data_IF_557258791661
#
_entry.id   IF_557258791661
#
_cell.length_a   1.000
_cell.length_b   1.000
_cell.length_c   1.000
_cell.angle_alpha   90.00
_cell.angle_beta   90.00
_cell.angle_gamma   90.00
#
_symmetry.space_group_name_H-M   'P 1'
#
loop_
_entity.id
_entity.type
_entity.pdbx_description
1 polymer ?
#
# COMPACT_ATOMS: atom_id res chain seq x y z
N UNK A 1 -12.05 -0.47 -23.50
CA UNK A 1 -10.99 -1.36 -24.00
C UNK A 1 -9.97 -0.75 -23.80
N UNK A 2 -8.92 -0.67 -23.50
CA UNK A 2 -7.78 0.51 -23.62
C UNK A 2 -7.41 0.70 -24.99
N UNK A 3 -7.37 2.16 -25.60
CA UNK A 3 -6.69 2.46 -26.35
C UNK A 3 -5.42 2.86 -26.82
N UNK A 4 -5.03 3.08 -28.42
CA UNK A 4 -3.74 3.55 -28.82
C UNK A 4 -2.76 4.51 -28.05
N UNK A 5 -4.33 5.71 -27.89
CA UNK A 5 -3.18 6.98 -27.68
C UNK A 5 -2.56 6.89 -26.37
N UNK A 6 -3.18 6.32 -25.71
CA UNK A 6 -2.42 5.92 -24.04
C UNK A 6 -0.82 5.44 -23.93
N UNK A 7 -0.78 5.02 -25.16
CA UNK A 7 0.61 4.48 -25.16
C UNK A 7 1.34 5.68 -25.77
N UNK A 8 0.96 7.33 -25.87
CA UNK A 8 1.95 8.50 -26.71
C UNK A 8 2.37 9.06 -25.43
N UNK A 9 3.45 9.58 -26.45
CA UNK A 9 4.06 10.37 -25.62
C UNK A 9 3.24 11.43 -25.10
N UNK A 10 2.18 11.76 -25.72
CA UNK A 10 1.33 13.36 -25.84
C UNK A 10 0.69 12.96 -24.66
N UNK A 11 -0.36 11.84 -24.54
CA UNK A 11 -0.85 11.17 -23.41
C UNK A 11 -0.60 11.42 -22.03
N UNK A 12 1.18 11.07 -21.87
CA UNK A 12 1.74 11.23 -20.50
C UNK A 12 2.25 12.45 -20.12
N UNK A 13 2.50 13.19 -21.40
CA UNK A 13 2.50 15.09 -21.16
C UNK A 13 1.39 15.31 -20.97
N UNK A 14 -0.11 14.95 -21.29
CA UNK A 14 -1.24 15.80 -20.94
C UNK A 14 -1.38 15.03 -19.27
N UNK A 15 -1.46 14.22 -18.74
CA UNK A 15 -1.41 13.61 -17.51
C UNK A 15 -0.38 13.96 -16.53
N UNK A 16 1.21 14.21 -17.03
CA UNK A 16 1.85 14.89 -16.16
C UNK A 16 1.34 16.53 -15.66
N UNK A 17 0.96 17.14 -17.17
CA UNK A 17 0.38 18.73 -16.72
C UNK A 17 -1.12 18.83 -15.43
N UNK A 18 -1.86 17.40 -15.49
CA UNK A 18 -2.97 17.71 -14.69
C UNK A 18 -2.62 17.52 -13.37
N UNK A 19 -1.70 16.04 -13.24
CA UNK A 19 -1.86 15.70 -11.81
C UNK A 19 -0.38 15.86 -10.92
N UNK A 20 0.66 16.58 -11.87
CA UNK A 20 1.90 16.88 -11.36
C UNK A 20 2.94 15.74 -10.68
N UNK A 21 2.56 14.25 -11.54
CA UNK A 21 3.39 13.42 -10.71
C UNK A 21 4.41 13.38 -11.80
N UNK A 22 5.27 12.52 -11.73
CA UNK A 22 6.32 11.95 -12.20
C UNK A 22 6.30 11.15 -13.73
N UNK A 23 6.53 12.05 -14.77
CA UNK A 23 6.13 11.45 -15.86
C UNK A 23 6.88 10.00 -16.55
N UNK A 24 7.98 9.44 -15.81
CA UNK A 24 8.49 8.35 -15.86
C UNK A 24 7.36 6.95 -14.82
N UNK A 25 6.66 7.22 -14.13
CA UNK A 25 5.69 6.81 -12.98
C UNK A 25 4.57 6.82 -13.62
N UNK A 26 4.22 8.11 -13.76
CA UNK A 26 2.84 7.98 -15.25
C UNK A 26 2.89 6.77 -15.92
N UNK A 27 3.96 7.04 -16.90
CA UNK A 27 4.19 5.81 -17.86
C UNK A 27 4.14 4.84 -17.52
N UNK A 28 4.94 4.64 -16.71
CA UNK A 28 4.77 3.00 -16.37
C UNK A 28 3.37 2.08 -15.81
N UNK A 29 2.71 3.61 -14.59
CA UNK A 29 1.33 3.06 -14.64
C UNK A 29 -0.02 2.84 -15.28
N UNK A 30 0.38 3.96 -16.47
CA UNK A 30 -0.50 3.56 -17.83
C UNK A 30 -0.05 2.41 -18.28
N UNK A 31 0.97 1.80 -18.61
CA UNK A 31 1.50 0.35 -19.05
C UNK A 31 1.46 -0.68 -18.02
N UNK A 32 1.10 -0.37 -17.00
CA UNK A 32 0.54 -1.83 -16.08
C UNK A 32 -0.51 -1.82 -16.14
N UNK A 33 -1.53 -0.73 -16.63
CA UNK A 33 -2.97 -1.41 -16.75
C UNK A 33 -3.18 -2.18 -18.16
N UNK A 34 -2.25 -1.59 -18.96
CA UNK A 34 -2.51 -2.45 -20.60
C UNK A 34 -1.80 -4.01 -19.90
N UNK A 35 -0.87 -4.32 -18.85
CA UNK A 35 -0.51 -5.21 -18.91
C UNK A 35 -1.87 -6.12 -18.18
N UNK A 36 -2.28 -5.55 -17.48
CA UNK A 36 -3.73 -5.89 -16.62
C UNK A 36 -4.83 -5.95 -17.77
N UNK A 37 -5.21 -5.44 -18.46
CA UNK A 37 -6.31 -6.06 -19.37
C UNK A 37 -5.23 -6.81 -20.29
N UNK A 38 -4.42 -6.86 -20.87
CA UNK A 38 -3.62 -8.44 -21.10
C UNK A 38 -4.02 -9.44 -20.82
N UNK A 39 -3.38 -9.21 -19.72
CA UNK A 39 -4.07 -11.05 -19.06
C UNK A 39 -5.37 -11.25 -18.83
N UNK A 40 -6.00 -9.88 -18.68
CA UNK A 40 -7.34 -10.68 -18.41
C UNK A 40 -8.08 -10.60 -19.92
N UNK A 41 -7.71 -10.33 -20.97
CA UNK A 41 -7.79 -10.46 -22.36
C UNK A 41 -8.11 -12.18 -22.72
N UNK A 42 -6.44 -12.58 -22.42
CA UNK A 42 -6.34 -13.72 -22.43
C UNK A 42 -6.70 -15.00 -21.86
N UNK A 43 -7.78 -14.81 -20.41
CA UNK A 43 -8.25 -15.33 -19.84
C UNK A 43 -7.96 -15.84 -18.57
N UNK A 44 -6.56 -15.70 -17.90
CA UNK A 44 -6.35 -16.07 -16.79
C UNK A 44 -6.85 -15.67 -15.49
N UNK A 45 -7.67 -16.93 -15.03
CA UNK A 45 -8.09 -16.47 -13.75
C UNK A 45 -7.38 -16.02 -12.71
N UNK A 46 -8.14 -14.50 -11.94
CA UNK A 46 -6.99 -13.97 -10.80
C UNK A 46 -7.35 -13.18 -9.92
N UNK A 47 -6.91 -12.88 -8.94
CA UNK A 47 -7.72 -12.04 -7.87
C UNK A 47 -6.32 -10.95 -8.16
N UNK A 48 -6.71 -9.55 -8.76
CA UNK A 48 -5.74 -8.36 -9.30
C UNK A 48 -5.71 -7.51 -7.50
N UNK A 49 -4.49 -7.87 -6.69
CA UNK A 49 -4.04 -7.25 -5.33
C UNK A 49 -3.04 -5.94 -5.82
N UNK A 50 -2.82 -5.76 -4.52
CA UNK A 50 -1.18 -4.65 -4.63
C UNK A 50 -1.18 -3.28 -4.56
N UNK A 51 -0.65 -2.26 -4.80
CA UNK A 51 -0.69 -0.97 -4.54
C UNK A 51 -1.43 -0.39 -6.36
N UNK A 52 -1.37 -1.00 -6.94
CA UNK A 52 -2.37 -0.48 -8.34
C UNK A 52 -3.60 -0.84 -8.54
N UNK A 53 -3.87 -1.47 -7.85
CA UNK A 53 -5.84 -2.11 -7.79
C UNK A 53 -5.93 -1.09 -6.72
N UNK A 54 -5.47 -0.27 -5.87
CA UNK A 54 -5.93 1.03 -5.53
C UNK A 54 -6.28 1.97 -6.35
N UNK A 55 -6.11 2.08 -7.63
CA UNK A 55 -6.54 2.98 -8.87
C UNK A 55 -7.77 2.78 -9.78
N UNK A 56 -7.87 1.04 -9.56
CA UNK A 56 -9.50 0.63 -9.44
C UNK A 56 -10.62 0.75 -8.51
N UNK A 57 -10.19 0.31 -7.47
CA UNK A 57 -10.80 0.45 -5.83
C UNK A 57 -11.48 1.87 -5.30
N UNK A 58 -10.54 2.85 -5.26
CA UNK A 58 -10.75 3.84 -4.87
C UNK A 58 -11.76 5.03 -5.60
N UNK A 59 -12.46 5.54 -5.30
CA UNK A 59 -12.90 7.04 -6.57
C UNK A 59 -12.21 8.09 -6.36
N UNK A 60 -10.91 8.09 -5.64
CA UNK A 60 -10.16 9.15 -5.33
C UNK A 60 -8.64 8.56 -5.18
N UNK A 61 -8.18 8.04 -6.29
CA UNK A 61 -6.84 7.11 -5.44
C UNK A 61 -5.48 8.58 -5.33
N UNK A 62 -5.06 8.54 -4.74
CA UNK A 62 -4.45 9.17 -3.95
C UNK A 62 -2.61 9.52 -4.98
N UNK A 63 -1.70 8.07 -5.01
CA UNK A 63 -0.49 7.84 -5.33
C UNK A 63 -0.73 7.18 -6.62
N UNK A 64 0.48 7.33 -7.67
CA UNK A 64 0.60 6.08 -9.01
C UNK A 64 0.89 5.21 -8.25
N UNK A 65 1.17 4.31 -8.62
CA UNK A 65 1.45 2.06 -8.60
C UNK A 65 2.17 1.87 -10.15
N UNK A 66 3.31 0.95 -10.24
CA UNK A 66 3.59 0.48 -11.72
C UNK A 66 3.74 -0.76 -11.91
N UNK A 67 3.07 -1.69 -10.72
CA UNK A 67 3.50 -3.03 -10.67
C UNK A 67 2.48 -3.68 -10.86
N UNK A 68 2.21 -5.02 -11.18
CA UNK A 68 0.88 -5.81 -11.41
C UNK A 68 1.09 -6.95 -10.51
N UNK A 69 0.08 -7.03 -9.27
CA UNK A 69 0.63 -8.03 -8.30
C UNK A 69 -1.13 -8.77 -8.42
N UNK A 70 -0.96 -10.18 -8.57
CA UNK A 70 -1.81 -11.08 -8.90
C UNK A 70 -2.11 -12.31 -7.73
N UNK A 71 -2.77 -12.60 -7.60
CA UNK A 71 -3.07 -14.10 -6.85
C UNK A 71 -3.82 -15.21 -8.02
N UNK A 72 -3.18 -16.50 -7.85
CA UNK A 72 -3.98 -17.32 -8.79
C UNK A 72 -3.90 -18.70 -8.03
N UNK A 73 -4.96 -19.43 -7.94
CA UNK A 73 -5.11 -20.92 -7.56
C UNK A 73 -3.86 -21.65 -7.79
N UNK A 74 -3.11 -22.03 -6.48
CA UNK A 74 -1.83 -23.40 -6.51
C UNK A 74 -2.63 -24.13 -7.69
N UNK A 75 -1.32 -24.57 -8.18
CA UNK A 75 -1.05 -25.65 -9.66
C UNK A 75 -2.00 -24.79 -10.69
N UNK A 76 -2.18 -23.52 -11.01
CA UNK A 76 -2.42 -22.86 -11.82
C UNK A 76 -1.15 -22.80 -12.95
N UNK A 77 -1.53 -23.00 -14.41
CA UNK A 77 -0.21 -23.47 -15.44
C UNK A 77 -0.61 -21.81 -15.68
N UNK A 78 0.29 -21.10 -15.42
CA UNK A 78 0.53 -19.52 -16.05
C UNK A 78 1.33 -19.11 -17.16
N UNK A 79 2.17 -20.26 -17.79
CA UNK A 79 2.84 -20.04 -18.79
C UNK A 79 2.41 -19.80 -20.17
N UNK A 80 1.37 -20.49 -21.00
CA UNK A 80 0.66 -20.01 -21.97
C UNK A 80 -0.23 -19.03 -21.98
N UNK A 81 -0.72 -18.44 -20.56
CA UNK A 81 -1.32 -16.73 -20.89
C UNK A 81 -0.63 -15.67 -20.33
N UNK A 82 0.52 -16.27 -19.77
CA UNK A 82 1.36 -15.13 -20.11
C UNK A 82 2.33 -15.01 -21.23
N UNK A 83 2.51 -16.09 -22.06
CA UNK A 83 3.27 -15.95 -23.35
C UNK A 83 2.46 -15.43 -24.18
N UNK A 84 0.81 -15.43 -24.33
CA UNK A 84 -0.23 -14.91 -24.98
C UNK A 84 -0.51 -13.39 -24.90
N UNK A 85 -0.04 -12.91 -23.06
CA UNK A 85 -0.02 -11.66 -23.04
C UNK A 85 0.82 -11.00 -23.44
N UNK A 86 2.06 -11.45 -23.27
CA UNK A 86 3.53 -10.64 -23.70
C UNK A 86 3.60 -10.52 -25.24
N UNK A 87 2.58 -11.05 -26.18
CA UNK A 87 2.25 -10.13 -27.76
C UNK A 87 1.12 -9.59 -28.26
N UNK A 88 0.41 -9.38 -27.15
CA UNK A 88 -0.13 -8.20 -27.14
C UNK A 88 0.09 -6.52 -27.11
N UNK A 89 -0.38 -6.12 -27.81
CA UNK A 89 0.32 -4.42 -27.98
C UNK A 89 -0.14 -4.13 -26.54
N UNK A 90 0.57 -3.05 -25.59
CA UNK A 90 2.16 -2.41 -26.20
C UNK A 90 3.25 -3.27 -26.07
N UNK A 91 3.20 -4.67 -25.55
CA UNK A 91 4.22 -5.51 -25.44
C UNK A 91 4.78 -6.11 -26.21
N UNK A 92 6.19 -5.69 -26.29
CA UNK A 92 7.26 -6.09 -27.34
C UNK A 92 8.07 -7.84 -26.61
N UNK A 93 7.73 -8.23 -25.88
CA UNK A 93 8.39 -9.52 -24.93
C UNK A 93 8.01 -9.53 -23.65
N UNK A 94 8.28 -10.74 -23.01
CA UNK A 94 8.25 -11.32 -21.94
C UNK A 94 9.05 -12.34 -21.25
N UNK A 95 10.02 -12.03 -20.23
CA UNK A 95 10.77 -12.82 -19.76
C UNK A 95 10.49 -13.30 -18.07
N UNK A 96 10.62 -14.69 -17.50
CA UNK A 96 10.39 -14.79 -16.50
C UNK A 96 11.89 -14.50 -15.74
N UNK A 97 11.76 -13.42 -14.55
CA UNK A 97 12.89 -12.68 -13.68
C UNK A 97 12.54 -13.97 -12.98
N UNK A 98 13.56 -14.94 -12.67
CA UNK A 98 14.00 -16.04 -11.31
C UNK A 98 14.24 -14.79 -10.52
N UNK A 99 13.49 -15.28 -9.28
CA UNK A 99 14.48 -14.65 -7.98
C UNK A 99 14.48 -15.65 -6.78
N UNK A 100 15.31 -15.79 -6.33
CA UNK A 100 16.29 -17.13 -5.61
C UNK A 100 14.66 -16.31 -3.77
N UNK A 101 13.64 -17.47 -4.03
CA UNK A 101 12.74 -17.33 -2.76
C UNK A 101 13.52 -17.46 -1.69
N UNK A 102 13.08 -17.46 -0.42
CA UNK A 102 13.41 -17.43 0.57
C UNK A 102 12.58 -18.22 1.54
N UNK A 103 11.62 -18.30 0.88
CA UNK A 103 10.55 -19.27 1.75
C UNK A 103 9.60 -20.11 0.69
N UNK A 104 8.57 -21.17 1.50
CA UNK A 104 8.08 -22.30 0.85
C UNK A 104 6.87 -21.82 -0.14
N UNK A 105 6.36 -20.44 -0.14
CA UNK A 105 5.68 -19.78 -1.45
C UNK A 105 6.22 -20.08 -2.47
N UNK A 106 5.15 -20.74 -3.59
CA UNK A 106 5.74 -20.34 -4.80
C UNK A 106 5.54 -18.92 -5.53
N UNK A 107 6.37 -17.98 -5.85
CA UNK A 107 6.01 -16.89 -6.27
C UNK A 107 6.83 -16.90 -7.48
N UNK A 108 6.32 -16.27 -8.83
CA UNK A 108 7.13 -15.83 -9.70
C UNK A 108 6.58 -14.55 -10.22
N UNK A 109 7.85 -13.92 -11.44
CA UNK A 109 7.93 -12.83 -11.37
C UNK A 109 8.39 -12.44 -12.72
N UNK A 110 7.84 -11.55 -13.81
CA UNK A 110 7.93 -11.78 -14.67
C UNK A 110 7.78 -10.14 -15.27
N UNK A 111 8.87 -10.03 -16.27
CA UNK A 111 9.18 -8.75 -17.15
C UNK A 111 8.28 -8.62 -18.52
N UNK A 112 7.25 -7.47 -18.78
CA UNK A 112 6.70 -7.48 -19.75
C UNK A 112 7.63 -5.79 -20.15
N UNK A 113 8.31 -6.15 -21.58
CA UNK A 113 9.10 -5.30 -22.25
C UNK A 113 7.93 -4.40 -23.10
N UNK A 114 8.48 -3.24 -23.31
CA UNK A 114 7.37 -2.16 -24.01
C UNK A 114 9.08 -1.62 -24.34
N UNK A 115 8.51 -0.64 -25.35
CA UNK A 115 9.14 0.78 -25.66
C UNK A 115 8.31 1.79 -25.48
N UNK A 116 9.33 3.06 -24.69
CA UNK A 116 9.15 3.93 -24.17
C UNK A 116 8.66 5.02 -25.20
N UNK A 117 7.75 5.19 -25.43
CA UNK A 117 7.55 6.53 -25.89
C UNK A 117 7.65 7.86 -25.99
N UNK A 118 8.03 8.09 -24.56
CA UNK A 118 9.35 9.28 -24.17
C UNK A 118 10.52 9.07 -24.34
N UNK A 119 11.27 8.44 -24.12
CA UNK A 119 12.79 7.99 -24.15
C UNK A 119 12.90 7.25 -25.57
N UNK A 120 12.14 6.57 -25.90
CA UNK A 120 12.40 5.37 -27.30
C UNK A 120 13.22 4.22 -26.74
N UNK A 121 13.65 3.94 -25.36
CA UNK A 121 14.37 2.70 -24.78
C UNK A 121 13.75 1.90 -24.85
N UNK A 122 13.87 0.61 -24.63
CA UNK A 122 13.29 -0.31 -24.00
C UNK A 122 13.12 -0.18 -22.67
N UNK A 123 11.56 -0.50 -22.00
CA UNK A 123 11.69 -0.68 -20.79
C UNK A 123 10.13 -1.69 -19.97
N UNK A 124 10.79 -2.08 -18.66
CA UNK A 124 9.30 -3.44 -18.64
C UNK A 124 8.42 -2.63 -17.17
N UNK A 125 7.66 -3.67 -17.33
CA UNK A 125 6.25 -3.52 -15.75
C UNK A 125 6.53 -4.72 -15.66
N UNK A 126 6.40 -5.03 -14.27
CA UNK A 126 7.02 -5.79 -13.75
C UNK A 126 5.47 -7.17 -13.00
N UNK A 127 5.16 -7.71 -13.59
CA UNK A 127 3.83 -8.93 -12.99
C UNK A 127 4.82 -9.74 -12.03
N UNK A 128 3.88 -9.42 -10.58
CA UNK A 128 4.27 -10.67 -9.60
C UNK A 128 3.51 -11.47 -9.37
N UNK A 129 3.60 -12.76 -9.30
CA UNK A 129 2.01 -13.92 -9.82
C UNK A 129 2.41 -14.57 -7.94
N UNK A 130 1.31 -15.03 -7.39
CA UNK A 130 1.60 -15.20 -6.00
C UNK A 130 0.89 -16.63 -6.11
N UNK A 131 0.90 -17.83 -6.10
CA UNK A 131 0.11 -19.29 -6.09
C UNK A 131 -0.20 -19.43 -4.61
N UNK A 132 -1.57 -18.53 -4.08
CA UNK A 132 -2.29 -19.42 -2.74
C UNK A 132 -3.38 -19.34 -3.20
N UNK A 133 -4.14 -19.45 -2.07
CA UNK A 133 -5.79 -19.60 -2.02
C UNK A 133 -6.08 -18.07 -1.83
N UNK A 134 -7.26 -17.99 -1.94
CA UNK A 134 -7.43 -16.49 -1.80
C UNK A 134 -8.07 -16.43 0.00
N UNK A 135 -6.94 -15.64 0.45
CA UNK A 135 -7.18 -15.03 1.89
C UNK A 135 -8.30 -13.77 2.19
N UNK A 136 -8.77 -13.71 1.17
CA UNK A 136 -9.50 -12.26 1.33
C UNK A 136 -10.99 -12.94 1.63
N UNK A 137 -11.78 -12.20 2.67
CA UNK A 137 -13.62 -12.92 2.52
C UNK A 137 -14.19 -11.92 1.55
N UNK A 138 -14.20 -10.72 1.15
CA UNK A 138 -14.52 -9.84 0.17
C UNK A 138 -14.12 -9.99 -1.10
N UNK A 139 -14.10 -10.08 -2.00
CA UNK A 139 -13.57 -9.73 -3.47
C UNK A 139 -15.30 -8.80 -4.05
N UNK A 140 -14.96 -7.98 -4.83
CA UNK A 140 -15.79 -6.87 -5.95
C UNK A 140 -14.89 -6.94 -7.52
N UNK A 141 -15.77 -7.09 -8.62
CA UNK A 141 -15.72 -6.47 -9.59
C UNK A 141 -15.51 -4.89 -10.26
N UNK A 142 -14.69 -4.84 -11.03
CA UNK A 142 -14.07 -3.61 -10.79
C UNK A 142 -13.90 -3.35 -12.43
N UNK A 143 -14.26 -2.46 -13.07
CA UNK A 143 -13.56 -2.43 -14.63
C UNK A 143 -11.89 -1.71 -14.76
N UNK A 144 -11.64 -1.97 -15.59
CA UNK A 144 -9.98 -1.63 -16.07
C UNK A 144 -10.64 -0.39 -16.42
N UNK A 145 -10.92 0.90 -15.73
CA UNK A 145 -11.30 2.62 -16.05
C UNK A 145 -10.72 3.06 -14.52
N UNK A 146 -9.81 4.44 -15.07
CA UNK A 146 -9.52 5.19 -14.32
C UNK A 146 -9.24 6.83 -15.20
N UNK A 147 -9.11 7.47 -14.40
CA UNK A 147 -8.81 9.51 -15.04
C UNK A 147 -7.67 9.34 -15.97
N UNK A 148 -6.58 8.03 -15.94
CA UNK A 148 -5.31 7.57 -16.06
C UNK A 148 -5.61 7.31 -17.82
N UNK A 149 -6.36 7.12 -17.74
CA UNK A 149 -6.59 6.35 -19.26
C UNK A 149 -7.63 6.76 -20.24
N UNK A 150 -7.37 6.19 -21.71
CA UNK A 150 -8.67 6.26 -22.67
C UNK A 150 -9.02 5.19 -23.48
N UNK A 151 -10.14 4.99 -22.48
CA UNK A 151 -11.04 3.91 -23.42
C UNK A 151 -12.05 3.61 -24.18
N UNK A 152 -11.96 2.76 -24.89
CA UNK A 152 -13.64 2.81 -25.94
C UNK A 152 -14.10 0.88 -25.60
N UNK A 153 -15.61 1.15 -26.25
CA UNK A 153 -16.36 0.19 -25.85
C UNK A 153 -16.62 -0.02 -24.53
N UNK A 154 -17.02 -1.44 -24.31
CA UNK A 154 -16.95 -2.38 -22.77
C UNK A 154 -15.49 -2.49 -22.49
N UNK A 155 -15.27 -1.68 -21.07
CA UNK A 155 -14.06 -2.15 -20.30
C UNK A 155 -14.06 -3.39 -19.61
N UNK A 156 -13.26 -4.10 -19.56
CA UNK A 156 -12.62 -5.55 -19.15
C UNK A 156 -13.34 -5.73 -17.20
N UNK A 157 -13.73 -6.59 -16.90
CA UNK A 157 -14.17 -6.73 -15.27
C UNK A 157 -12.69 -7.42 -14.78
N UNK A 158 -12.08 -6.76 -13.53
CA UNK A 158 -10.83 -7.87 -13.15
C UNK A 158 -11.32 -8.18 -11.50
N UNK A 159 -11.56 -9.11 -11.14
CA UNK A 159 -11.61 -9.34 -9.36
C UNK A 159 -10.87 -9.35 -8.36
N UNK A 160 -11.24 -7.75 -7.77
CA UNK A 160 -9.99 -7.11 -6.44
C UNK A 160 -10.42 -7.34 -5.01
N UNK A 161 -9.70 -7.77 -4.05
CA UNK A 161 -10.11 -7.43 -2.98
C UNK A 161 -11.23 -6.11 -2.31
N UNK A 162 -12.07 -6.21 -1.95
CA UNK A 162 -12.40 -5.03 -0.90
C UNK A 162 -11.90 -4.01 -0.61
N UNK A 163 -11.74 -3.23 -0.40
CA UNK A 163 -10.95 -1.82 0.63
C UNK A 163 -10.73 -2.24 1.62
N UNK A 164 -11.68 -3.12 2.35
CA UNK A 164 -11.60 -3.10 3.60
C UNK A 164 -10.29 -4.80 3.96
N UNK A 165 -10.99 -5.36 3.18
CA UNK A 165 -9.55 -6.29 3.19
C UNK A 165 -8.47 -5.81 2.65
N UNK A 166 -8.36 -5.25 1.48
CA UNK A 166 -6.71 -4.39 1.12
C UNK A 166 -6.46 -3.74 2.84
N UNK A 167 -6.66 -3.76 3.18
CA UNK A 167 -6.61 -2.58 4.29
C UNK A 167 -6.05 -3.04 5.29
N UNK A 168 -6.64 -4.66 5.74
CA UNK A 168 -5.97 -5.57 6.41
C UNK A 168 -4.89 -6.01 6.19
N UNK A 169 -4.54 -6.46 4.71
CA UNK A 169 -3.57 -6.68 4.32
C UNK A 169 -2.21 -6.06 4.42
N UNK A 170 -2.35 -4.89 3.89
CA UNK A 170 -1.61 -3.89 3.81
C UNK A 170 -0.53 -3.58 5.46
N UNK A 171 -1.69 -3.59 5.91
CA UNK A 171 -0.82 -3.41 7.63
C UNK A 171 -0.14 -3.93 8.02
N UNK A 172 -0.23 -5.13 7.92
CA UNK A 172 1.27 -6.60 7.81
C UNK A 172 2.22 -5.73 7.47
N UNK A 173 2.15 -5.60 6.18
CA UNK A 173 3.03 -5.15 5.43
C UNK A 173 3.70 -3.82 5.63
N UNK A 174 3.16 -3.00 6.99
CA UNK A 174 4.11 -1.91 7.31
C UNK A 174 4.26 -1.95 8.65
N UNK A 175 5.44 -2.80 8.94
CA UNK A 175 5.73 -3.56 10.37
C UNK A 175 7.14 -4.08 10.08
N UNK A 176 7.92 -2.83 9.61
CA UNK A 176 9.09 -3.29 9.27
C UNK A 176 10.33 -3.87 9.80
N UNK A 177 9.74 -4.47 11.31
CA UNK A 177 11.23 -5.60 12.19
C UNK A 177 10.20 -6.83 12.63
N UNK A 178 9.19 -6.88 11.78
CA UNK A 178 8.43 -8.42 11.91
C UNK A 178 8.18 -8.60 10.19
N UNK A 179 6.48 -8.58 10.22
CA UNK A 179 5.92 -8.97 8.99
C UNK A 179 6.16 -8.91 7.66
N UNK A 180 6.35 -7.19 7.61
CA UNK A 180 6.93 -6.15 7.15
C UNK A 180 7.93 -5.94 5.78
N UNK A 181 8.14 -4.77 4.88
CA UNK A 181 8.92 -4.80 4.75
C UNK A 181 10.39 -4.04 5.26
N UNK A 182 11.36 -5.07 5.24
CA UNK A 182 12.27 -4.62 6.29
C UNK A 182 13.30 -3.34 6.26
N UNK A 183 14.02 -2.94 7.05
CA UNK A 183 15.15 -1.95 6.74
C UNK A 183 16.27 -2.58 5.98
N UNK A 184 16.96 -1.46 5.60
CA UNK A 184 18.09 -1.34 5.10
C UNK A 184 18.10 -2.59 3.81
N UNK A 185 17.42 -2.64 2.82
CA UNK A 185 17.23 -3.63 1.66
C UNK A 185 17.08 -2.72 0.58
N UNK A 186 17.59 -1.52 0.57
CA UNK A 186 17.38 -0.47 -0.36
C UNK A 186 15.24 -0.52 -1.07
N UNK A 187 14.38 -0.52 0.13
CA UNK A 187 12.94 -0.71 -0.16
C UNK A 187 12.15 0.50 0.74
N UNK A 188 13.30 1.46 1.36
CA UNK A 188 12.63 2.77 1.66
C UNK A 188 11.24 3.56 1.63
N UNK A 189 11.31 3.51 0.42
CA UNK A 189 10.20 3.75 -0.49
C UNK A 189 8.71 3.21 -0.60
N UNK A 190 9.32 1.25 -0.44
CA UNK A 190 8.36 0.59 -0.41
C UNK A 190 7.64 0.60 0.74
N UNK A 191 8.58 0.61 1.84
CA UNK A 191 7.94 0.99 3.61
C UNK A 191 6.62 2.06 3.42
N UNK A 192 7.11 3.26 2.93
CA UNK A 192 6.73 4.34 3.26
C UNK A 192 4.74 4.68 2.60
N UNK A 193 5.40 3.59 1.28
CA UNK A 193 3.92 3.23 0.10
C UNK A 193 2.91 2.32 1.17
N UNK A 194 3.49 1.45 1.52
CA UNK A 194 2.44 0.99 3.09
C UNK A 194 1.69 1.68 4.03
N UNK A 195 2.17 2.65 4.49
CA UNK A 195 1.70 4.07 5.00
C UNK A 195 0.54 4.37 4.86
N UNK A 196 1.05 4.81 3.46
CA UNK A 196 0.71 5.93 2.80
C UNK A 196 -1.41 5.35 2.53
N UNK A 197 -0.72 3.81 1.65
CA UNK A 197 -2.14 3.29 1.35
C UNK A 197 -2.94 2.57 2.46
N UNK A 198 -2.50 2.65 4.08
CA UNK A 198 -3.09 2.35 5.16
C UNK A 198 -3.99 3.64 5.88
N UNK A 199 -3.42 4.96 5.61
CA UNK A 199 -3.92 6.12 5.82
C UNK A 199 -4.84 6.09 5.09
N UNK A 200 -4.13 6.32 3.72
CA UNK A 200 -5.63 6.16 2.14
C UNK A 200 -6.69 5.35 3.09
N UNK A 201 -6.65 3.71 2.86
CA UNK A 201 -7.81 3.18 3.31
C UNK A 201 -8.35 3.01 4.06
N UNK A 202 -7.81 3.45 5.71
CA UNK A 202 -8.45 4.12 7.00
C UNK A 202 -9.51 5.01 6.58
N UNK A 203 -9.30 6.26 5.82
CA UNK A 203 -10.12 7.16 5.38
C UNK A 203 -11.28 6.45 4.31
N UNK A 204 -11.36 5.78 3.83
CA UNK A 204 -12.49 5.43 3.22
C UNK A 204 -12.92 3.68 3.74
N UNK A 205 -12.46 3.25 5.08
CA UNK A 205 -12.89 2.09 5.45
C UNK A 205 -14.32 2.39 5.99
N UNK A 206 -15.34 1.21 5.79
CA UNK A 206 -16.80 1.26 6.73
C UNK A 206 -17.08 0.25 7.40
N UNK A 207 -16.03 -1.24 7.83
CA UNK A 207 -15.85 -2.01 8.18
C UNK A 207 -15.06 -2.49 8.84
N UNK A 208 -15.01 -2.07 10.07
CA UNK A 208 -13.20 -2.03 10.91
C UNK A 208 -14.04 -3.81 11.28
N UNK A 209 -14.54 -4.56 11.48
CA UNK A 209 -14.42 -6.32 11.80
C UNK A 209 -13.94 -7.07 10.92
N UNK A 210 -14.21 -6.73 9.24
CA UNK A 210 -13.70 -7.09 8.50
C UNK A 210 -12.12 -7.12 8.16
N UNK A 211 -11.46 -5.60 8.38
CA UNK A 211 -10.00 -5.00 8.48
C UNK A 211 -9.65 -6.10 9.75
N UNK A 212 -9.75 -5.88 10.94
CA UNK A 212 -9.41 -6.37 12.04
C UNK A 212 -9.07 -8.39 11.61
N UNK A 213 -10.56 -8.59 10.88
CA UNK A 213 -10.48 -10.26 10.55
C UNK A 213 -9.39 -10.68 9.38
N UNK A 214 -9.07 -10.08 8.26
CA UNK A 214 -8.88 -10.27 7.24
C UNK A 214 -7.13 -9.84 7.84
N UNK A 215 -6.97 -8.69 8.49
CA UNK A 215 -5.58 -8.38 9.23
C UNK A 215 -5.02 -9.87 10.30
N UNK A 216 -5.78 -10.59 11.05
CA UNK A 216 -5.18 -11.45 11.90
C UNK A 216 -4.89 -12.87 11.09
N UNK A 217 -5.75 -13.14 9.88
CA UNK A 217 -5.67 -14.02 9.19
C UNK A 217 -4.43 -13.98 8.46
N UNK A 218 -4.28 -13.02 7.69
CA UNK A 218 -3.35 -12.44 6.56
C UNK A 218 -1.55 -12.14 7.58
N UNK A 219 -1.60 -11.71 8.74
CA UNK A 219 -0.66 -11.88 9.89
C UNK A 219 0.13 -13.05 9.72
N UNK A 220 -0.54 -14.20 10.21
CA UNK A 220 -0.67 -15.27 10.56
C UNK A 220 0.38 -16.17 9.49
N UNK A 221 -0.45 -15.97 7.73
CA UNK A 221 0.22 -16.24 6.74
C UNK A 221 1.57 -15.93 6.92
N UNK A 222 1.95 -13.84 6.79
CA UNK A 222 3.19 -13.63 7.20
C UNK A 222 4.26 -14.11 7.86
N UNK A 223 3.60 -14.28 9.16
CA UNK A 223 4.55 -15.05 10.13
C UNK A 223 4.85 -16.00 10.11
N UNK A 224 4.10 -17.41 9.02
CA UNK A 224 4.88 -18.33 8.82
C UNK A 224 5.24 -18.08 7.67
N UNK A 225 5.42 -17.41 6.58
CA UNK A 225 6.38 -17.45 5.60
C UNK A 225 7.62 -16.82 5.98
N UNK A 226 8.11 -15.89 6.80
CA UNK A 226 8.93 -15.86 7.54
C UNK A 226 9.80 -16.74 8.79
N UNK A 227 9.05 -17.31 8.98
CA UNK A 227 9.50 -18.07 9.92
C UNK A 227 9.60 -17.61 11.22
N UNK A 228 8.65 -16.45 11.57
CA UNK A 228 8.67 -15.92 12.91
C UNK A 228 7.84 -16.55 13.78
N UNK A 229 8.54 -16.78 14.97
CA UNK A 229 8.39 -16.82 16.09
C UNK A 229 7.87 -16.05 17.33
N UNK A 230 6.75 -15.09 16.47
CA UNK A 230 6.11 -14.68 17.52
C UNK A 230 4.41 -13.85 17.70
N UNK A 231 4.25 -12.92 17.95
CA UNK A 231 2.59 -13.41 18.70
C UNK A 231 2.31 -11.98 17.39
N UNK A 232 1.28 -12.23 17.30
CA UNK A 232 0.46 -10.95 16.39
C UNK A 232 0.22 -9.89 16.99
N UNK A 233 0.46 -9.42 18.29
CA UNK A 233 0.67 -8.34 18.94
C UNK A 233 1.28 -7.81 18.96
N UNK A 234 2.99 -8.28 18.95
CA UNK A 234 4.52 -7.62 18.20
C UNK A 234 4.17 -7.43 17.28
N UNK A 235 3.85 -7.81 16.13
CA UNK A 235 3.28 -7.19 14.78
C UNK A 235 2.94 -5.78 14.94
N UNK A 236 1.38 -5.56 15.64
CA UNK A 236 0.40 -4.34 15.67
C UNK A 236 1.90 -3.42 16.40
N UNK A 237 2.31 -3.99 17.19
CA UNK A 237 3.10 -3.14 18.30
C UNK A 237 4.19 -2.60 17.47
N UNK A 238 5.06 -3.28 16.63
CA UNK A 238 5.96 -2.69 15.62
C UNK A 238 5.28 -1.84 14.98
N UNK A 239 3.91 -1.81 13.78
CA UNK A 239 3.23 -0.53 13.35
C UNK A 239 3.15 0.63 14.16
N UNK A 240 2.78 -0.02 15.49
CA UNK A 240 2.63 1.42 16.32
C UNK A 240 4.14 2.42 16.64
N UNK A 241 5.18 1.31 16.98
CA UNK A 241 6.66 2.11 17.08
C UNK A 241 7.02 2.69 15.83
N UNK A 242 6.29 1.87 14.44
CA UNK A 242 7.08 2.69 13.44
C UNK A 242 6.67 3.97 13.25
N UNK A 243 4.91 4.21 13.83
CA UNK A 243 4.30 5.42 13.57
C UNK A 243 4.80 6.54 14.57
N UNK A 244 5.30 6.53 16.06
CA UNK A 244 5.80 6.86 16.54
C UNK A 244 7.27 7.20 16.69
N UNK A 245 7.90 6.70 15.94
CA UNK A 245 9.16 7.22 15.15
C UNK A 245 8.84 8.21 14.11
N UNK A 246 7.91 7.64 13.01
CA UNK A 246 7.89 9.22 12.12
C UNK A 246 6.91 9.96 12.85
N UNK A 247 6.37 10.34 13.48
CA UNK A 247 5.88 11.68 14.33
C UNK A 247 6.94 11.73 15.02
N UNK A 248 7.95 10.70 15.69
CA UNK A 248 8.65 11.59 16.55
C UNK A 248 9.83 12.41 16.02
N UNK A 249 9.75 11.98 14.76
CA UNK A 249 11.17 12.36 13.88
C UNK A 249 12.26 11.86 14.86
N UNK A 250 13.59 12.68 14.22
CA UNK A 250 14.66 12.78 14.52
C UNK A 250 15.01 12.52 16.09
N UNK A 251 13.92 13.06 16.78
CA UNK A 251 13.90 13.45 18.06
C UNK A 251 13.37 11.34 19.01
N UNK A 252 12.81 10.72 17.97
CA UNK A 252 12.39 9.10 18.61
C UNK A 252 13.04 8.23 17.45
N UNK A 253 13.90 7.05 17.80
CA UNK A 253 14.60 6.21 17.24
C UNK A 253 15.71 7.29 16.03
N UNK A 254 16.38 7.78 16.09
CA UNK A 254 16.72 8.53 14.61
C UNK A 254 17.59 7.68 13.56
N UNK A 255 17.97 6.37 14.13
CA UNK A 255 18.51 6.04 12.97
C UNK A 255 17.37 4.82 12.22
N UNK A 256 16.11 4.91 12.41
CA UNK A 256 15.34 4.24 11.95
C UNK A 256 14.04 5.37 10.99
N UNK A 257 14.43 6.38 11.86
CA UNK A 257 13.32 7.73 10.96
C UNK A 257 14.42 8.17 9.98
N UNK A 258 15.57 7.78 9.86
CA UNK A 258 16.35 8.40 8.86
C UNK A 258 16.00 6.98 7.06
N UNK A 259 15.33 6.00 7.54
CA UNK A 259 14.83 5.14 6.67
C UNK A 259 13.57 5.68 6.02
N UNK A 260 12.70 6.31 7.45
CA UNK A 260 11.54 6.85 7.04
C UNK A 260 11.37 7.80 6.26
N UNK A 261 12.58 8.59 6.45
CA UNK A 261 12.67 10.04 5.73
C UNK A 261 13.30 10.01 4.58
N UNK A 262 14.07 8.70 3.87
CA UNK A 262 14.30 8.74 2.67
C UNK A 262 13.41 8.13 1.89
N UNK A 263 12.16 7.47 2.39
CA UNK A 263 10.92 6.70 1.96
C UNK A 263 10.19 7.95 1.75
N UNK A 264 9.78 8.31 2.97
CA UNK A 264 9.16 9.90 2.30
C UNK A 264 9.88 10.71 1.27
N UNK A 265 11.00 11.26 1.27
CA UNK A 265 11.72 11.97 0.32
C UNK A 265 11.40 11.43 -1.35
N UNK A 266 11.12 9.89 -1.20
CA UNK A 266 11.56 8.71 -2.64
C UNK A 266 9.29 9.06 -2.60
N UNK A 267 8.96 8.99 -2.18
CA UNK A 267 7.03 8.57 -2.36
C UNK A 267 6.84 9.96 -3.69
N UNK A 268 7.33 11.09 -3.04
CA UNK A 268 7.15 12.29 -4.00
C UNK A 268 6.83 12.48 -5.24
N UNK A 269 7.18 11.63 -6.18
CA UNK A 269 7.01 11.24 -7.44
C UNK A 269 5.84 10.73 -7.92
N UNK A 270 5.45 9.72 -6.50
CA UNK A 270 4.15 8.90 -7.20
C UNK A 270 2.45 9.18 -6.88
N UNK A 271 2.92 10.73 -5.88
CA UNK A 271 1.45 11.41 -5.37
C UNK A 271 0.81 12.19 -6.03
N UNK A 272 -0.43 12.44 -6.03
CA UNK A 272 -1.11 13.20 -6.77
C UNK A 272 -1.12 14.47 -5.76
N UNK A 273 -1.15 15.18 -7.09
CA UNK A 273 -1.82 17.16 -6.00
C UNK A 273 -0.96 16.95 -4.84
N UNK A 274 0.28 17.18 -4.37
CA UNK A 274 0.61 17.33 -3.15
C UNK A 274 1.97 16.67 -2.85
N UNK A 275 2.69 17.16 -2.14
CA UNK A 275 4.09 17.10 -1.48
C UNK A 275 3.60 16.61 0.16
N UNK A 276 4.45 15.37 0.14
CA UNK A 276 4.17 14.77 1.72
C UNK A 276 6.07 15.00 2.16
N UNK A 277 5.52 15.40 3.54
CA UNK A 277 6.99 15.88 4.54
C UNK A 277 6.80 15.14 5.66
N UNK A 278 7.82 15.08 6.68
CA UNK A 278 8.27 14.95 7.59
C UNK A 278 6.65 14.63 8.65
N UNK A 279 5.97 16.50 8.64
CA UNK A 279 5.18 16.44 9.10
C UNK A 279 3.90 16.44 8.67
N UNK A 280 2.65 16.07 7.34
CA UNK A 280 2.24 15.62 7.38
C UNK A 280 2.14 14.10 7.10
N UNK A 281 3.35 13.47 6.58
CA UNK A 281 3.62 12.09 7.36
C UNK A 281 3.72 11.65 8.81
N UNK A 282 3.90 12.11 9.51
CA UNK A 282 3.35 12.32 11.27
C UNK A 282 1.85 12.28 11.42
N UNK A 283 1.10 13.24 10.81
CA UNK A 283 -0.05 13.15 10.71
C UNK A 283 -0.78 11.98 10.26
N UNK A 284 -0.42 11.58 9.14
CA UNK A 284 -0.68 9.98 8.40
C UNK A 284 -0.82 9.28 9.25
N UNK A 285 0.47 9.23 10.28
CA UNK A 285 0.81 7.81 10.95
C UNK A 285 0.05 8.18 12.62
N UNK A 286 -0.72 9.22 12.89
CA UNK A 286 -1.57 9.27 13.40
C UNK A 286 -3.24 8.19 13.45
N UNK A 287 -3.33 8.09 12.39
CA UNK A 287 -4.32 7.54 11.98
C UNK A 287 -4.33 6.12 11.37
N UNK A 288 -2.83 5.65 11.13
CA UNK A 288 -2.64 4.45 11.06
C UNK A 288 -2.54 3.56 12.40
N UNK A 289 -1.60 4.43 13.61
CA UNK A 289 -1.32 3.96 14.56
C UNK A 289 -2.50 3.79 15.78
N UNK A 290 -3.75 4.72 15.47
CA UNK A 290 -4.36 4.42 16.05
C UNK A 290 -5.83 3.17 15.72
N UNK A 291 -5.51 2.92 14.15
CA UNK A 291 -5.97 1.79 13.52
C UNK A 291 -5.59 0.41 14.35
N UNK A 292 -3.97 0.48 14.19
CA UNK A 292 -3.37 -0.94 14.80
C UNK A 292 -3.62 -0.80 16.39
N UNK A 293 -3.75 0.41 16.94
CA UNK A 293 -4.29 0.35 18.50
C UNK A 293 -5.54 0.04 18.58
N UNK A 294 -6.78 -0.08 17.62
CA UNK A 294 -8.18 -0.22 17.77
C UNK A 294 -7.70 -1.72 17.64
N UNK A 295 -6.92 -2.88 16.39
CA UNK A 295 -7.25 -4.43 16.24
C UNK A 295 -6.23 -4.23 17.80
N UNK A 296 -5.27 -3.92 18.29
CA UNK A 296 -4.33 -4.83 19.02
C UNK A 296 -4.96 -4.88 20.21
N UNK A 297 -6.15 -3.82 21.32
CA UNK A 297 -6.94 -3.74 22.02
C UNK A 297 -8.25 -4.09 22.00
N UNK A 298 -8.07 -4.99 20.71
CA UNK A 298 -9.77 -6.19 20.70
C UNK A 298 -11.52 -5.16 20.76
N UNK A 299 -10.82 -3.58 19.90
CA UNK A 299 -12.12 -3.06 20.25
C UNK A 299 -12.85 -3.34 19.39
N UNK A 300 -14.80 -3.40 19.24
CA UNK A 300 -15.45 -3.90 18.52
C UNK A 300 -15.75 -2.89 17.39
N UNK A 301 -15.06 -1.99 17.52
CA UNK A 301 -15.69 -0.50 16.21
C UNK A 301 -14.89 0.24 16.64
N UNK A 302 -14.67 0.99 15.80
CA UNK A 302 -13.54 2.46 15.13
C UNK A 302 -14.31 4.00 15.39
N UNK A 303 -13.75 4.02 16.45
CA UNK A 303 -14.64 5.74 16.74
C UNK A 303 -13.72 6.79 15.37
N UNK A 304 -14.64 6.97 14.63
CA UNK A 304 -14.41 8.48 13.92
C UNK A 304 -14.42 9.71 14.74
N UNK A 305 -13.35 10.58 14.70
CA UNK A 305 -13.22 11.87 14.97
C UNK A 305 -14.40 12.55 14.61
N UNK A 306 -15.41 13.26 15.17
CA UNK A 306 -16.36 14.22 15.20
C UNK A 306 -16.02 15.70 15.46
N UNK A 307 -15.86 15.67 16.40
CA UNK A 307 -15.34 16.84 17.23
C UNK A 307 -14.02 16.61 17.89
N UNK A 308 -13.33 18.08 17.44
CA UNK A 308 -11.61 17.76 18.29
C UNK A 308 -11.75 18.73 19.22
N UNK A 309 -12.51 19.54 20.08
CA UNK A 309 -12.40 19.90 21.33
C UNK A 309 -12.47 19.22 22.55
N UNK A 310 -12.84 18.13 22.82
CA UNK A 310 -12.28 17.19 23.65
C UNK A 310 -10.90 16.95 24.12
N UNK A 311 -10.40 16.92 22.57
CA UNK A 311 -8.67 16.70 22.47
C UNK A 311 -8.00 17.73 22.94
N UNK A 312 -8.09 19.48 22.17
CA UNK A 312 -7.52 20.15 22.28
C UNK A 312 -6.45 20.59 23.61
N UNK A 313 -6.91 20.02 24.45
CA UNK A 313 -6.51 20.69 26.06
C UNK A 313 -5.45 19.46 26.93
N UNK A 314 -5.77 18.24 25.83
CA UNK A 314 -5.27 16.94 26.45
C UNK A 314 -3.83 17.11 26.28
N UNK A 315 -2.75 16.69 27.19
CA UNK A 315 -1.49 16.75 27.18
C UNK A 315 -1.45 15.20 27.44
N UNK A 316 0.08 14.85 26.30
CA UNK A 316 -0.05 13.22 26.53
C UNK A 316 1.57 13.48 27.88
N UNK A 317 1.16 12.62 28.54
CA UNK A 317 2.07 12.41 29.54
C UNK A 317 2.91 10.67 29.63
N UNK A 318 3.73 11.17 28.24
CA UNK A 318 5.19 9.83 27.87
C UNK A 318 6.15 10.59 27.81
N UNK A 319 7.10 10.30 28.03
CA UNK A 319 8.59 9.64 27.14
C UNK A 319 8.57 10.11 25.99
N UNK A 320 9.58 11.27 25.58
CA UNK A 320 8.75 11.92 24.26
C UNK A 320 7.74 12.63 23.83
N UNK A 321 7.00 12.54 24.63
CA UNK A 321 5.52 13.52 24.08
C UNK A 321 5.82 15.28 23.42
N UNK A 322 6.83 15.46 23.98
CA UNK A 322 7.32 17.07 23.21
C UNK A 322 7.75 16.66 22.04
N UNK A 323 7.95 15.86 21.54
CA UNK A 323 8.28 15.76 20.11
C UNK A 323 7.38 15.70 19.15
N UNK A 324 6.24 14.75 19.73
CA UNK A 324 5.37 14.80 18.69
C UNK A 324 3.99 15.88 19.47
N UNK A 325 4.12 16.83 20.14
CA UNK A 325 3.10 17.89 20.34
C UNK A 325 2.84 18.87 18.95
N UNK A 326 3.69 18.57 18.33
CA UNK A 326 3.58 19.64 16.74
C UNK A 326 1.82 19.18 16.66
N UNK A 327 1.88 18.00 16.59
CA UNK A 327 0.71 17.11 15.53
C UNK A 327 -0.92 18.25 16.25
N UNK A 328 -0.65 18.11 17.73
CA UNK A 328 -2.03 19.16 18.19
C UNK A 328 -2.37 20.55 17.22
N UNK A 329 -0.97 21.51 16.99
CA UNK A 329 -1.44 22.60 16.30
C UNK A 329 -1.52 22.43 14.99
N UNK A 330 -0.84 21.34 14.03
CA UNK A 330 -0.94 21.30 12.67
C UNK A 330 -2.12 20.34 12.18
N UNK A 331 -2.28 19.32 12.95
CA UNK A 331 -3.57 18.48 12.93
C UNK A 331 -4.70 17.92 13.98
N UNK A 332 -5.13 18.67 14.60
CA UNK A 332 -6.12 18.34 15.69
C UNK A 332 -6.85 17.56 15.99
N UNK A 333 -7.64 17.35 14.01
CA UNK A 333 -8.14 15.43 14.23
C UNK A 333 -7.56 14.28 14.41
N UNK A 334 -6.16 14.77 13.51
CA UNK A 334 -4.72 13.10 13.96
C UNK A 334 -4.40 13.51 15.65
N UNK A 335 -4.24 14.55 16.03
CA UNK A 335 -4.06 14.45 17.32
C UNK A 335 -5.26 14.09 18.31
N UNK A 336 -6.07 13.89 18.09
CA UNK A 336 -7.64 13.06 18.39
C UNK A 336 -7.21 11.53 18.61
N UNK A 337 -6.80 11.31 17.37
CA UNK A 337 -6.99 9.74 16.61
C UNK A 337 -5.54 9.43 18.10
N UNK A 338 -4.66 10.52 17.93
CA UNK A 338 -3.24 9.77 18.85
C UNK A 338 -3.44 9.87 20.09
N UNK A 339 -4.54 10.81 20.98
CA UNK A 339 -4.81 10.99 22.19
C UNK A 339 -5.63 9.61 22.50
N UNK A 340 -6.49 9.29 21.64
CA UNK A 340 -7.22 7.76 21.58
C UNK A 340 -6.49 6.16 22.03
N UNK A 341 -5.47 6.58 20.80
CA UNK A 341 -4.47 5.74 20.63
C UNK A 341 -4.11 5.31 22.48
N UNK A 342 -3.26 6.49 22.61
CA UNK A 342 -2.73 6.46 24.20
C UNK A 342 -4.07 5.84 25.03
N UNK A 343 -5.06 6.93 25.36
CA UNK A 343 -6.04 6.33 25.90
C UNK A 343 -6.27 4.38 25.87
N UNK A 344 -6.22 3.83 25.14
CA UNK A 344 -6.22 2.51 24.56
C UNK A 344 -5.00 2.00 24.82
N UNK A 345 -3.80 1.91 24.72
CA UNK A 345 -2.81 1.57 25.15
C UNK A 345 -2.54 1.08 26.84
N UNK A 346 -2.63 2.51 27.34
CA UNK A 346 -2.51 2.61 28.40
C UNK A 346 -2.92 0.92 29.75
N UNK A 347 -4.54 1.24 29.67
CA UNK A 347 -5.06 0.46 30.57
C UNK A 347 -5.03 -1.08 29.93
N UNK A 348 -4.86 -0.95 28.88
CA UNK A 348 -4.52 -2.73 28.36
C UNK A 348 -2.76 -3.20 28.33
N UNK A 349 -1.87 -2.03 29.53
CA UNK A 349 -1.05 -2.65 29.99
C UNK A 349 0.37 -2.32 28.59
N UNK A 350 0.18 -1.94 27.35
CA UNK A 350 0.78 -2.28 26.30
C UNK A 350 1.84 -0.49 26.62
N UNK A 351 1.24 0.34 27.11
CA UNK A 351 2.14 1.65 27.65
C UNK A 351 3.36 1.24 28.55
N UNK A 352 4.28 1.07 27.55
CA UNK A 352 5.64 0.83 28.42
C UNK A 352 6.47 1.91 27.59
N UNK A 353 7.89 2.20 28.65
CA UNK A 353 9.02 2.64 27.48
C UNK A 353 9.58 1.94 26.82
N UNK A 354 9.09 1.12 27.12
CA UNK A 354 9.43 0.25 25.59
C UNK A 354 8.89 0.44 24.28
N UNK A 355 7.62 1.17 24.00
CA UNK A 355 7.19 1.53 22.90
C UNK A 355 7.51 2.75 22.28
N UNK A 356 8.68 3.40 23.03
CA UNK A 356 9.08 4.66 22.46
C UNK A 356 10.95 3.97 22.46
#
# INVERSE_FOLDING_TARGET
MLTRENYTEQHIYDLWKETGADPSILERTVFAFGLLEAIRSVGLPFIFKGGTSLLLLLDEPRRLSTDIDIIVEPGTDVDDYIQRAGKIFPFLSVEENVRKGSNDIEKRHFRFHFQSPRTGKEINILLDVVFERNPYKSVVEKPIHSSLLMSEGNDLLVTVPDKNCILGDKLTAFAPRTTGIPFGKDKELEIIKQMFDCWTLFREMDDFQTVSSVYREVVQIEMGYRGLDCLVSDVLLDTIQSCICIMGRRGIRPDDYQSFLAGINAIQGHVFHGRINGENAGIMACEVMYLATCILTEQADIQRIAEVEPYRDVTLHMKGAKKISYIRNADPAAYAYLVNSFRLLEPAGYFTDSIL
#
